data_IF_078618458171
#
_entry.id   IF_078618458171
#
_cell.length_a   1.000
_cell.length_b   1.000
_cell.length_c   1.000
_cell.angle_alpha   90.00
_cell.angle_beta   90.00
_cell.angle_gamma   90.00
#
_symmetry.space_group_name_H-M   'P 1'
#
loop_
_entity.id
_entity.type
_entity.pdbx_description
1 polymer ?
#
# COMPACT_ATOMS: atom_id res chain seq x y z
N UNK A 1 16.43 -8.47 -29.33
CA UNK A 1 15.19 -7.56 -30.28
C UNK A 1 14.62 -8.96 -30.77
N UNK A 2 13.26 -9.58 -30.20
CA UNK A 2 12.74 -10.28 -31.14
C UNK A 2 12.39 -9.87 -32.31
N UNK A 3 12.59 -10.69 -33.18
CA UNK A 3 12.18 -10.48 -34.40
C UNK A 3 10.67 -11.08 -34.66
N UNK A 4 9.53 -10.44 -34.75
CA UNK A 4 8.19 -10.78 -34.85
C UNK A 4 8.25 -10.51 -36.88
N UNK A 5 8.71 -11.88 -37.15
CA UNK A 5 8.03 -12.21 -38.58
C UNK A 5 6.52 -13.18 -38.41
N UNK A 6 6.06 -12.90 -39.53
CA UNK A 6 4.85 -13.29 -39.92
C UNK A 6 5.33 -14.82 -39.98
N UNK A 7 3.90 -15.82 -39.87
CA UNK A 7 4.28 -17.23 -39.34
C UNK A 7 4.54 -17.43 -41.49
N UNK A 8 3.80 -16.75 -42.14
CA UNK A 8 3.76 -17.01 -43.93
C UNK A 8 5.00 -16.50 -43.95
N UNK A 9 6.16 -15.67 -43.98
CA UNK A 9 7.14 -15.19 -43.84
C UNK A 9 8.07 -15.71 -44.81
N UNK A 10 7.88 -15.92 -46.37
CA UNK A 10 8.60 -16.45 -47.36
C UNK A 10 10.45 -15.96 -47.12
N UNK A 11 10.56 -14.36 -46.79
CA UNK A 11 11.93 -13.93 -46.42
C UNK A 11 12.46 -13.75 -44.83
N UNK A 12 13.34 -14.18 -44.69
CA UNK A 12 13.72 -13.21 -43.57
C UNK A 12 14.23 -11.77 -43.58
N UNK A 13 14.82 -10.93 -42.54
CA UNK A 13 15.36 -10.22 -42.20
C UNK A 13 16.60 -10.03 -43.26
N UNK A 14 17.40 -10.93 -42.85
CA UNK A 14 18.83 -11.64 -43.65
C UNK A 14 18.75 -11.85 -45.16
N UNK A 15 17.88 -12.24 -45.47
CA UNK A 15 17.66 -12.34 -46.73
C UNK A 15 17.20 -11.17 -47.62
N UNK A 16 16.20 -10.31 -46.74
CA UNK A 16 16.14 -8.95 -47.18
C UNK A 16 17.07 -7.61 -47.51
N UNK A 17 17.82 -7.76 -45.98
CA UNK A 17 18.96 -7.47 -46.47
C UNK A 17 19.97 -7.75 -47.59
N UNK A 18 19.97 -8.94 -47.75
CA UNK A 18 20.72 -9.50 -48.94
C UNK A 18 20.35 -9.22 -50.68
N UNK A 19 19.03 -9.00 -50.63
CA UNK A 19 18.31 -8.54 -52.08
C UNK A 19 18.81 -7.19 -52.06
N UNK A 20 18.12 -6.50 -50.80
CA UNK A 20 19.01 -5.23 -51.13
C UNK A 20 20.19 -4.39 -51.73
N UNK A 21 20.99 -5.57 -50.78
CA UNK A 21 22.54 -5.26 -51.49
C UNK A 21 23.38 -5.65 -52.37
N UNK A 22 22.26 -6.65 -53.03
CA UNK A 22 22.85 -7.66 -53.89
C UNK A 22 22.75 -6.96 -55.25
N UNK A 23 23.70 -7.00 -56.55
CA UNK A 23 23.78 -6.65 -57.48
C UNK A 23 23.26 -7.22 -59.10
N UNK A 24 22.79 -8.75 -58.64
CA UNK A 24 22.97 -9.89 -59.06
C UNK A 24 21.38 -9.90 -59.99
N UNK A 25 21.15 -10.15 -61.31
CA UNK A 25 19.78 -10.25 -61.98
C UNK A 25 18.46 -10.35 -60.94
N UNK A 26 17.21 -9.90 -61.03
CA UNK A 26 16.14 -10.32 -60.50
C UNK A 26 16.19 -11.91 -60.45
N UNK A 27 15.90 -12.80 -61.89
CA UNK A 27 15.29 -13.60 -62.05
C UNK A 27 16.71 -14.73 -61.69
N UNK A 28 17.94 -14.52 -61.31
CA UNK A 28 18.84 -15.18 -60.14
C UNK A 28 18.93 -15.41 -59.24
N UNK A 29 18.46 -14.01 -58.71
CA UNK A 29 18.33 -13.63 -57.30
C UNK A 29 16.66 -14.91 -56.86
N UNK A 30 15.78 -14.80 -57.81
CA UNK A 30 15.01 -15.60 -57.62
C UNK A 30 14.96 -16.53 -57.15
N UNK A 31 15.49 -17.49 -58.17
CA UNK A 31 15.77 -19.03 -57.98
C UNK A 31 17.03 -18.98 -57.30
N UNK A 32 17.87 -18.32 -56.52
CA UNK A 32 19.09 -18.64 -55.75
C UNK A 32 18.31 -18.91 -54.06
N UNK A 33 17.28 -17.92 -54.23
CA UNK A 33 16.76 -17.54 -52.92
C UNK A 33 15.03 -18.51 -53.06
N UNK A 34 14.58 -19.00 -53.79
CA UNK A 34 13.47 -20.12 -54.33
C UNK A 34 12.12 -18.70 -53.68
N UNK A 35 12.11 -17.64 -54.24
CA UNK A 35 11.11 -16.50 -54.11
C UNK A 35 10.68 -16.23 -55.39
N UNK A 36 9.18 -15.38 -55.76
CA UNK A 36 9.01 -14.74 -56.74
C UNK A 36 9.61 -13.45 -56.60
N UNK A 37 10.28 -12.99 -58.39
CA UNK A 37 10.48 -12.04 -58.97
C UNK A 37 9.74 -11.05 -58.48
N UNK A 38 8.77 -10.89 -57.88
CA UNK A 38 7.71 -10.04 -57.71
C UNK A 38 8.30 -9.50 -56.07
N UNK A 39 8.65 -10.70 -55.60
CA UNK A 39 9.15 -10.39 -54.19
C UNK A 39 10.70 -9.64 -53.60
N UNK A 40 11.58 -9.61 -55.15
CA UNK A 40 12.86 -9.47 -55.34
C UNK A 40 12.89 -8.17 -55.50
N UNK A 41 11.83 -7.57 -56.94
CA UNK A 41 11.50 -6.47 -56.97
C UNK A 41 11.00 -5.29 -55.72
N UNK A 42 10.01 -5.92 -55.23
CA UNK A 42 9.40 -5.71 -54.08
C UNK A 42 10.23 -5.50 -52.89
N UNK A 43 11.40 -5.86 -52.36
CA UNK A 43 12.24 -5.91 -51.38
C UNK A 43 13.34 -5.21 -51.72
N UNK A 44 14.22 -4.84 -53.14
CA UNK A 44 14.81 -4.19 -53.57
C UNK A 44 14.41 -2.44 -54.14
N UNK A 45 13.30 -2.25 -53.78
CA UNK A 45 12.80 -1.44 -53.82
C UNK A 45 12.64 -0.55 -52.22
N UNK A 46 12.54 -1.20 -51.45
CA UNK A 46 12.26 -1.14 -50.54
C UNK A 46 13.51 -0.46 -49.16
N UNK A 47 13.98 0.88 -48.46
CA UNK A 47 14.82 1.29 -47.37
C UNK A 47 15.24 0.46 -46.46
N UNK A 48 13.84 0.13 -45.75
CA UNK A 48 13.88 -0.97 -44.72
C UNK A 48 13.90 -2.32 -44.77
N UNK A 49 14.18 -3.86 -43.98
CA UNK A 49 14.10 -4.97 -44.04
C UNK A 49 13.03 -5.21 -43.26
N UNK A 50 12.10 -4.50 -42.42
CA UNK A 50 11.30 -4.58 -41.72
C UNK A 50 9.73 -4.73 -42.48
N UNK A 51 8.72 -5.69 -41.70
CA UNK A 51 7.54 -5.73 -42.21
C UNK A 51 6.73 -4.39 -41.81
N UNK A 52 5.75 -3.74 -43.00
CA UNK A 52 5.02 -2.84 -42.61
C UNK A 52 4.12 -2.74 -41.73
N UNK A 53 3.61 -1.95 -41.02
CA UNK A 53 2.41 -2.39 -39.84
C UNK A 53 1.02 -2.73 -40.90
N UNK A 54 0.45 -3.44 -40.01
CA UNK A 54 -1.38 -4.47 -40.75
C UNK A 54 -1.87 -3.58 -40.53
N UNK A 55 -1.75 -2.32 -39.40
CA UNK A 55 -2.33 -1.62 -38.85
C UNK A 55 -3.18 -0.84 -39.95
N UNK A 56 -4.80 -0.87 -40.08
CA UNK A 56 -5.30 -0.12 -40.94
C UNK A 56 -5.22 1.37 -41.14
N UNK A 57 -4.97 2.05 -41.99
CA UNK A 57 -4.67 3.47 -41.92
C UNK A 57 -5.98 4.44 -41.21
N UNK A 58 -6.96 3.62 -41.52
CA UNK A 58 -8.44 3.82 -41.25
C UNK A 58 -9.01 3.23 -40.45
N UNK A 59 -8.91 3.29 -38.69
CA UNK A 59 -9.83 2.43 -38.05
C UNK A 59 -11.48 2.46 -38.28
N UNK A 60 -12.08 1.43 -38.43
CA UNK A 60 -13.84 1.88 -38.19
C UNK A 60 -13.68 1.58 -36.74
N UNK A 61 -14.41 2.08 -36.09
CA UNK A 61 -14.43 2.61 -34.62
C UNK A 61 -16.08 1.92 -34.37
N UNK A 62 -16.67 2.02 -33.32
CA UNK A 62 -18.06 1.94 -33.22
C UNK A 62 -18.38 3.09 -32.58
N UNK A 63 -17.89 3.96 -32.15
CA UNK A 63 -17.88 5.47 -31.63
C UNK A 63 -18.00 6.40 -32.69
N UNK A 64 -18.51 7.54 -32.96
CA UNK A 64 -18.83 8.60 -33.58
C UNK A 64 -17.99 9.74 -33.13
N UNK A 65 -17.57 10.63 -33.76
CA UNK A 65 -16.51 11.45 -33.45
C UNK A 65 -16.97 12.39 -31.98
N UNK A 66 -18.10 12.86 -32.08
CA UNK A 66 -19.00 13.10 -31.15
C UNK A 66 -18.56 12.41 -29.68
N UNK A 67 -19.22 11.08 -29.94
CA UNK A 67 -19.34 10.43 -28.83
C UNK A 67 -17.98 9.83 -28.52
N UNK A 68 -16.76 10.07 -29.17
CA UNK A 68 -15.72 9.84 -28.56
C UNK A 68 -14.91 11.45 -27.82
N UNK A 69 -15.01 12.30 -28.52
CA UNK A 69 -15.22 13.39 -27.73
C UNK A 69 -16.20 13.72 -26.24
N UNK A 70 -17.22 13.49 -26.01
CA UNK A 70 -17.74 13.44 -24.87
C UNK A 70 -17.11 12.11 -24.17
N UNK A 71 -16.97 10.94 -24.35
CA UNK A 71 -16.05 10.21 -23.38
C UNK A 71 -14.72 10.57 -22.76
N UNK A 72 -13.68 11.51 -24.22
CA UNK A 72 -12.98 11.91 -23.58
C UNK A 72 -12.85 12.89 -22.50
N UNK A 73 -14.25 13.34 -22.50
CA UNK A 73 -14.67 14.85 -21.56
C UNK A 73 -15.07 14.88 -20.17
N UNK A 74 -15.70 13.17 -20.07
CA UNK A 74 -16.30 12.23 -18.90
C UNK A 74 -15.07 11.75 -18.51
N UNK A 75 -13.81 11.87 -19.21
CA UNK A 75 -12.72 11.18 -18.34
C UNK A 75 -11.91 12.12 -17.86
N UNK A 76 -11.48 13.02 -18.51
CA UNK A 76 -10.69 14.04 -18.33
C UNK A 76 -11.16 15.51 -17.42
N UNK A 77 -12.51 15.77 -17.30
CA UNK A 77 -13.26 16.76 -16.68
C UNK A 77 -13.33 16.23 -15.37
N UNK A 78 -14.36 15.20 -15.67
CA UNK A 78 -15.34 14.69 -14.22
C UNK A 78 -14.37 13.35 -13.59
N UNK A 79 -13.04 13.10 -13.97
CA UNK A 79 -12.28 11.84 -13.91
C UNK A 79 -12.88 10.51 -13.51
N UNK A 80 -14.11 10.30 -14.27
CA UNK A 80 -15.23 9.17 -14.14
C UNK A 80 -14.97 7.66 -14.09
N UNK A 81 -14.80 6.88 -13.50
CA UNK A 81 -13.99 5.50 -13.95
C UNK A 81 -14.46 4.69 -14.82
N UNK A 82 -14.20 3.88 -15.88
CA UNK A 82 -14.61 3.27 -17.27
C UNK A 82 -16.16 2.96 -16.98
N UNK A 83 -17.05 1.82 -15.92
CA UNK A 83 -17.61 1.56 -15.84
C UNK A 83 -18.83 2.92 -15.84
N UNK A 84 -18.29 3.82 -15.11
CA UNK A 84 -19.51 5.15 -14.90
C UNK A 84 -19.52 5.47 -16.33
N UNK A 85 -18.53 6.12 -16.83
CA UNK A 85 -18.74 6.56 -18.31
C UNK A 85 -19.71 5.58 -19.36
N UNK A 86 -19.24 4.14 -19.14
CA UNK A 86 -20.50 3.50 -20.03
C UNK A 86 -21.80 3.34 -19.40
N UNK A 87 -22.25 3.77 -18.33
CA UNK A 87 -23.44 3.46 -17.69
C UNK A 87 -23.90 5.41 -18.32
N UNK A 88 -23.29 6.44 -18.11
CA UNK A 88 -23.45 7.32 -18.73
C UNK A 88 -23.80 7.76 -20.09
N UNK A 89 -22.67 7.19 -20.99
CA UNK A 89 -22.65 6.28 -22.31
C UNK A 89 -24.20 5.70 -22.91
N UNK A 90 -24.42 4.63 -22.35
CA UNK A 90 -25.51 3.83 -22.43
C UNK A 90 -27.07 4.62 -22.53
N UNK A 91 -27.38 4.90 -21.03
CA UNK A 91 -28.38 6.22 -20.56
C UNK A 91 -28.73 7.09 -21.75
N UNK A 92 -27.49 7.84 -21.80
CA UNK A 92 -27.90 9.06 -22.10
C UNK A 92 -27.28 9.33 -23.72
N UNK A 93 -27.13 8.51 -24.14
CA UNK A 93 -26.36 8.71 -25.55
C UNK A 93 -26.60 7.95 -26.48
N UNK A 94 -26.06 6.46 -26.09
CA UNK A 94 -26.50 5.49 -27.08
C UNK A 94 -26.16 3.68 -26.17
N UNK A 95 -27.20 2.98 -26.28
CA UNK A 95 -27.44 2.21 -25.38
C UNK A 95 -26.71 0.81 -26.26
N UNK A 96 -26.30 1.05 -27.33
CA UNK A 96 -25.60 -0.17 -27.83
C UNK A 96 -24.00 0.20 -27.81
N UNK A 97 -23.47 0.80 -27.05
CA UNK A 97 -22.14 0.99 -26.99
C UNK A 97 -21.87 -0.04 -26.49
N UNK A 98 -20.75 -0.61 -26.32
CA UNK A 98 -19.73 -1.61 -25.60
C UNK A 98 -19.11 -1.00 -24.87
N UNK A 99 -18.89 -2.03 -23.47
CA UNK A 99 -17.58 -1.35 -22.48
C UNK A 99 -16.52 -1.76 -23.37
N UNK A 100 -15.72 -1.88 -24.21
CA UNK A 100 -14.39 -2.55 -25.23
C UNK A 100 -14.70 -0.98 -26.34
N UNK A 101 -15.57 -1.20 -26.58
CA UNK A 101 -15.79 0.21 -27.30
C UNK A 101 -14.94 1.25 -26.74
N UNK A 102 -15.65 1.84 -25.74
CA UNK A 102 -15.27 2.87 -24.91
C UNK A 102 -14.05 2.80 -24.19
N UNK A 103 -13.14 1.64 -23.52
CA UNK A 103 -12.17 1.25 -23.25
C UNK A 103 -11.09 1.77 -24.40
N UNK A 104 -11.09 0.93 -25.67
CA UNK A 104 -10.49 1.26 -26.93
C UNK A 104 -10.13 2.86 -27.09
N UNK A 105 -11.14 3.52 -27.17
CA UNK A 105 -10.98 5.16 -27.40
C UNK A 105 -10.63 5.42 -26.46
N UNK A 106 -10.30 5.56 -24.50
CA UNK A 106 -9.39 5.70 -23.78
C UNK A 106 -8.23 5.57 -24.39
N UNK A 107 -8.08 4.65 -24.41
CA UNK A 107 -6.92 3.49 -24.98
C UNK A 107 -6.01 4.44 -26.00
N UNK A 108 -6.73 4.91 -27.18
CA UNK A 108 -6.28 5.35 -28.18
C UNK A 108 -5.71 7.36 -27.90
N UNK A 109 -6.67 7.64 -27.29
CA UNK A 109 -6.34 8.85 -26.67
C UNK A 109 -5.54 8.99 -25.08
N UNK A 110 -4.83 8.02 -24.94
CA UNK A 110 -3.54 7.92 -23.78
C UNK A 110 -4.55 7.70 -22.63
N UNK A 111 -5.89 8.32 -22.57
CA UNK A 111 -5.92 8.50 -21.22
C UNK A 111 -7.01 7.31 -20.27
N UNK A 112 -6.56 5.90 -20.69
CA UNK A 112 -6.86 4.76 -20.20
C UNK A 112 -7.08 5.05 -18.58
N UNK A 113 -5.91 5.45 -18.16
CA UNK A 113 -5.58 5.48 -16.69
C UNK A 113 -5.96 6.83 -16.23
N UNK A 114 -6.94 7.14 -14.89
CA UNK A 114 -7.51 8.37 -14.31
C UNK A 114 -6.17 8.49 -13.81
N UNK A 115 -6.34 10.04 -14.17
CA UNK A 115 -4.91 10.59 -13.42
C UNK A 115 -5.01 10.39 -11.69
N UNK A 116 -4.39 10.19 -11.12
CA UNK A 116 -4.13 10.03 -9.82
C UNK A 116 -4.04 11.63 -9.56
N UNK A 117 -4.84 11.65 -8.44
CA UNK A 117 -5.35 13.21 -7.61
C UNK A 117 -3.65 13.18 -7.40
N UNK A 118 -3.01 14.40 -7.64
CA UNK A 118 -2.04 14.68 -6.69
C UNK A 118 -2.09 14.49 -5.37
N UNK A 119 -1.64 13.43 -4.71
CA UNK A 119 -2.04 12.87 -3.25
C UNK A 119 -1.02 14.53 -3.10
N UNK A 120 -1.03 14.79 -2.73
CA UNK A 120 -0.22 15.94 -1.67
C UNK A 120 1.23 14.38 -0.69
N UNK A 121 1.94 14.49 -1.95
CA UNK A 121 3.06 13.61 -1.37
C UNK A 121 3.36 13.20 -0.32
N UNK A 122 3.23 11.86 0.18
CA UNK A 122 3.19 11.48 1.82
C UNK A 122 4.50 11.91 1.78
N UNK A 123 4.36 12.42 2.82
CA UNK A 123 5.63 12.99 3.44
C UNK A 123 7.06 11.62 3.48
N UNK A 124 8.09 11.89 2.46
CA UNK A 124 8.79 10.75 2.80
C UNK A 124 9.13 10.44 4.38
N UNK A 125 9.06 9.76 5.00
CA UNK A 125 8.62 9.25 6.19
C UNK A 125 10.42 9.55 6.55
N UNK A 126 10.82 10.78 6.90
CA UNK A 126 11.93 10.56 7.54
C UNK A 126 12.39 10.02 8.29
N UNK A 127 13.77 9.46 8.17
CA UNK A 127 14.46 8.43 8.88
C UNK A 127 14.11 8.98 10.41
N UNK A 128 13.46 7.83 11.23
CA UNK A 128 13.07 8.92 12.40
C UNK A 128 14.31 7.59 13.65
N UNK A 129 14.78 8.62 14.59
CA UNK A 129 15.50 7.84 15.27
C UNK A 129 14.41 6.80 16.01
N UNK A 130 14.96 5.64 16.66
CA UNK A 130 14.56 4.38 17.62
C UNK A 130 13.76 5.33 18.74
N UNK A 131 12.71 5.22 19.54
CA UNK A 131 12.00 5.58 20.76
C UNK A 131 10.98 6.54 20.51
N UNK A 132 10.51 7.38 18.83
CA UNK A 132 9.93 7.36 18.54
C UNK A 132 8.38 6.62 18.68
N UNK A 133 7.62 6.37 19.20
CA UNK A 133 6.60 5.30 19.45
C UNK A 133 4.79 6.00 18.97
N UNK A 134 4.43 5.18 18.87
CA UNK A 134 2.88 5.30 17.98
C UNK A 134 2.24 4.54 18.93
N UNK A 135 1.41 5.15 19.65
CA UNK A 135 0.27 4.31 20.61
C UNK A 135 -1.28 4.36 20.06
N UNK A 136 -1.88 3.39 20.15
CA UNK A 136 -3.37 3.63 19.72
C UNK A 136 -4.10 2.62 20.69
N UNK A 137 -5.71 2.58 20.70
CA UNK A 137 -6.40 1.21 21.04
C UNK A 137 -7.41 0.88 20.27
N UNK A 138 -7.37 -0.42 20.36
CA UNK A 138 -7.95 -0.95 19.55
C UNK A 138 -9.68 -1.87 20.41
N UNK A 139 -10.59 -1.74 19.86
CA UNK A 139 -11.53 -2.07 20.44
C UNK A 139 -12.16 -3.70 19.72
N UNK A 140 -11.89 -4.84 20.37
CA UNK A 140 -12.04 -6.70 20.21
C UNK A 140 -13.46 -6.24 20.04
N UNK A 141 -13.64 -7.59 19.30
CA UNK A 141 -15.43 -7.98 19.49
C UNK A 141 -15.63 -8.40 20.56
N UNK A 142 -16.92 -8.37 20.99
CA UNK A 142 -17.20 -8.72 22.52
C UNK A 142 -17.44 -10.34 22.63
N UNK A 143 -16.88 -11.02 23.30
CA UNK A 143 -16.44 -12.25 23.68
C UNK A 143 -16.91 -12.60 25.16
N UNK A 144 -17.72 -13.89 25.39
CA UNK A 144 -18.67 -14.31 27.09
C UNK A 144 -19.13 -12.86 27.34
N UNK A 145 -20.38 -11.93 26.15
CA UNK A 145 -20.51 -11.28 27.00
C UNK A 145 -19.64 -9.67 27.67
N UNK A 146 -18.16 -9.95 27.42
CA UNK A 146 -16.94 -8.64 27.82
C UNK A 146 -16.45 -7.90 27.30
N UNK A 147 -16.39 -6.76 27.30
CA UNK A 147 -15.92 -6.13 25.90
C UNK A 147 -14.12 -5.92 26.77
N UNK A 148 -13.22 -5.86 25.39
CA UNK A 148 -11.72 -5.97 25.65
C UNK A 148 -11.13 -5.15 24.83
N UNK A 149 -10.24 -4.50 24.87
CA UNK A 149 -9.20 -3.75 24.48
C UNK A 149 -7.59 -4.40 24.13
N UNK A 150 -7.20 -4.18 23.03
CA UNK A 150 -5.09 -3.97 22.59
C UNK A 150 -5.11 -2.43 22.52
N UNK A 151 -4.72 -2.21 23.72
CA UNK A 151 -3.30 -1.09 23.99
C UNK A 151 -2.20 -1.57 22.55
N UNK A 152 -1.87 -1.01 21.66
CA UNK A 152 -0.71 -1.16 20.72
C UNK A 152 -0.02 -0.60 20.80
N UNK A 153 1.70 -0.34 21.06
CA UNK A 153 2.56 0.56 21.13
C UNK A 153 3.68 -0.18 19.94
N UNK A 154 3.84 1.13 19.05
CA UNK A 154 4.67 0.66 17.46
C UNK A 154 5.99 1.58 17.34
N UNK A 155 7.42 1.11 17.38
CA UNK A 155 8.04 1.97 17.33
C UNK A 155 8.15 2.47 16.01
N UNK A 156 8.68 3.64 15.07
CA UNK A 156 8.44 3.83 14.25
C UNK A 156 9.46 3.58 13.36
N UNK A 157 10.32 3.77 13.74
CA UNK A 157 11.91 3.18 13.08
C UNK A 157 11.83 1.54 13.30
N UNK A 158 11.90 0.90 14.07
CA UNK A 158 12.30 -0.65 13.82
C UNK A 158 10.69 -1.50 13.57
N UNK A 159 9.75 -0.82 13.68
CA UNK A 159 8.30 -1.54 13.60
C UNK A 159 7.93 -2.50 14.58
N UNK A 160 8.78 -2.68 15.33
CA UNK A 160 8.72 -3.39 16.88
C UNK A 160 7.25 -2.72 17.68
N UNK A 161 6.31 -3.94 17.70
CA UNK A 161 5.28 -3.93 18.34
C UNK A 161 5.54 -4.58 20.09
N UNK A 162 4.41 -3.43 20.97
CA UNK A 162 4.04 -3.99 21.89
C UNK A 162 2.64 -4.18 22.23
N UNK A 163 2.22 -5.15 22.53
CA UNK A 163 0.54 -4.98 23.20
C UNK A 163 0.49 -5.36 24.05
N UNK A 164 -0.93 -4.99 25.03
CA UNK A 164 -1.66 -5.62 26.35
C UNK A 164 -2.72 -5.42 25.89
N UNK A 165 -3.98 -6.57 26.29
CA UNK A 165 -4.94 -6.67 26.30
C UNK A 165 -5.51 -7.03 27.26
N UNK A 166 -6.30 -5.65 27.65
CA UNK A 166 -7.27 -4.91 28.86
C UNK A 166 -9.01 -4.54 28.90
N UNK A 167 -9.41 -5.15 29.71
CA UNK A 167 -10.96 -5.20 29.81
C UNK A 167 -11.24 -3.66 30.53
N UNK A 168 -10.29 -2.52 30.61
CA UNK A 168 -11.07 -0.90 30.67
C UNK A 168 -9.99 -0.24 29.58
N UNK A 169 -10.33 0.81 28.74
CA UNK A 169 -10.13 1.97 28.59
C UNK A 169 -10.26 2.73 29.26
N UNK A 170 -9.54 3.39 30.61
CA UNK A 170 -9.72 4.12 30.68
C UNK A 170 -8.32 5.22 31.16
N UNK A 171 -7.96 6.38 31.53
CA UNK A 171 -6.58 6.95 31.97
C UNK A 171 -5.54 6.29 32.65
N UNK A 172 -6.16 5.41 33.74
CA UNK A 172 -5.43 4.76 34.45
C UNK A 172 -4.54 3.69 34.12
N UNK A 173 -5.76 3.01 32.99
CA UNK A 173 -5.24 1.51 32.24
C UNK A 173 -4.34 2.33 31.13
N UNK A 174 -4.17 3.03 30.91
CA UNK A 174 -3.50 3.55 29.45
C UNK A 174 -1.76 4.14 30.39
N UNK A 175 -2.20 4.85 31.34
CA UNK A 175 -0.48 5.22 32.24
C UNK A 175 0.29 3.51 32.65
N UNK A 176 -0.81 2.93 33.15
CA UNK A 176 -0.32 1.60 33.51
C UNK A 176 0.39 0.86 32.47
N UNK A 177 -0.52 0.94 31.38
CA UNK A 177 0.13 0.02 30.05
C UNK A 177 1.51 1.00 29.81
N UNK A 178 1.68 2.09 29.19
CA UNK A 178 3.25 3.14 29.19
C UNK A 178 4.07 3.34 30.28
N UNK A 179 3.76 2.64 31.65
CA UNK A 179 4.42 2.49 32.53
C UNK A 179 5.22 0.99 32.14
N UNK A 180 4.37 -0.02 31.73
CA UNK A 180 5.24 -1.46 31.38
C UNK A 180 5.47 -1.43 30.46
N UNK A 181 5.48 -0.66 29.55
CA UNK A 181 6.18 -0.69 27.77
C UNK A 181 7.35 -0.13 27.99
N UNK A 182 7.54 1.39 28.75
CA UNK A 182 8.95 1.66 28.87
C UNK A 182 9.72 0.85 29.75
N UNK A 183 9.08 -0.33 30.47
CA UNK A 183 10.14 -0.55 31.64
C UNK A 183 10.49 -2.02 30.46
N UNK A 184 9.68 -2.51 29.76
CA UNK A 184 9.80 -3.25 28.69
C UNK A 184 11.33 -3.00 26.86
N UNK A 185 10.47 -1.62 26.78
CA UNK A 185 11.32 -1.38 25.68
C UNK A 185 12.85 -0.95 25.97
N UNK A 186 13.47 -1.40 25.29
CA UNK A 186 15.32 -1.92 25.50
C UNK A 186 15.98 0.02 25.28
N UNK A 187 15.43 0.99 24.36
CA UNK A 187 15.76 2.11 24.36
C UNK A 187 14.76 3.17 24.82
N UNK A 188 15.27 4.37 25.04
CA UNK A 188 15.34 5.70 25.53
C UNK A 188 13.81 6.36 24.07
N UNK A 189 12.52 6.56 25.00
CA UNK A 189 11.53 7.00 24.43
C UNK A 189 11.17 8.30 24.65
N UNK A 190 11.78 9.10 23.27
CA UNK A 190 11.51 10.74 23.36
C UNK A 190 9.98 11.37 22.86
N UNK A 191 9.55 10.37 21.97
CA UNK A 191 8.07 11.12 21.76
C UNK A 191 7.35 9.76 21.33
N UNK A 192 5.93 10.22 22.11
CA UNK A 192 4.85 9.45 22.25
C UNK A 192 3.76 10.25 21.45
N UNK A 193 3.02 9.09 20.25
CA UNK A 193 2.60 10.15 19.17
C UNK A 193 0.96 8.92 19.75
N UNK A 194 -0.51 9.88 20.01
CA UNK A 194 -1.69 9.14 20.31
C UNK A 194 -2.97 9.65 19.50
N UNK A 195 -3.87 9.01 19.50
CA UNK A 195 -4.90 9.85 19.04
C UNK A 195 -5.11 10.54 20.08
N UNK A 196 -6.63 11.38 19.86
CA UNK A 196 -7.55 12.34 21.01
C UNK A 196 -8.41 11.42 21.89
N UNK A 197 -7.72 10.35 21.73
CA UNK A 197 -8.71 9.40 23.36
C UNK A 197 -8.55 10.24 24.41
N UNK A 198 -10.02 9.55 24.90
CA UNK A 198 -10.10 10.17 26.45
C UNK A 198 -9.18 9.44 28.21
N UNK A 199 -8.68 7.90 26.50
CA UNK A 199 -7.63 7.39 27.70
C UNK A 199 -6.35 7.52 27.44
N UNK A 200 -6.16 8.84 26.38
CA UNK A 200 -4.71 9.25 26.52
C UNK A 200 -4.73 10.74 26.43
N UNK A 201 -5.56 11.65 26.79
CA UNK A 201 -6.03 13.16 26.71
C UNK A 201 -7.47 13.55 27.11
N UNK A 202 -7.01 14.43 28.40
CA UNK A 202 -8.62 14.91 28.35
C UNK A 202 -8.69 16.34 27.64
N UNK A 203 -8.06 16.38 26.39
CA UNK A 203 -8.34 17.78 25.44
C UNK A 203 -9.74 17.96 25.25
N UNK A 204 -10.38 17.14 25.18
CA UNK A 204 -12.16 17.18 24.44
C UNK A 204 -12.71 17.04 26.00
N UNK A 205 -12.15 17.00 26.93
CA UNK A 205 -13.18 17.21 28.55
C UNK A 205 -13.98 18.31 28.45
N UNK A 206 -14.52 17.94 28.66
CA UNK A 206 -16.09 19.36 29.30
C UNK A 206 -15.76 20.39 30.41
N UNK A 207 -15.60 21.19 30.64
CA UNK A 207 -15.34 22.31 31.74
C UNK A 207 -17.08 22.14 32.55
N UNK A 208 -16.46 22.53 33.80
CA UNK A 208 -18.42 23.04 34.60
C UNK A 208 -19.50 23.46 34.41
N UNK A 209 -18.97 24.10 32.66
CA UNK A 209 -20.32 24.92 31.66
C UNK A 209 -20.10 23.94 30.44
N UNK A 210 -20.02 23.02 30.58
CA UNK A 210 -20.14 22.10 29.22
C UNK A 210 -19.37 22.32 28.11
N UNK A 211 -18.30 23.12 27.85
CA UNK A 211 -17.51 23.95 27.26
C UNK A 211 -16.46 22.92 26.96
N UNK A 212 -16.18 22.28 25.73
CA UNK A 212 -14.62 21.52 25.31
C UNK A 212 -13.47 22.38 25.80
N UNK A 213 -12.26 22.11 26.69
CA UNK A 213 -11.27 22.98 26.74
C UNK A 213 -10.49 23.01 25.69
N UNK A 214 -10.52 22.06 24.56
CA UNK A 214 -9.87 22.19 22.85
C UNK A 214 -8.07 22.25 23.14
N UNK A 215 -7.91 21.82 24.44
CA UNK A 215 -5.72 21.37 24.51
C UNK A 215 -5.78 20.72 25.52
N UNK A 216 -4.64 19.95 26.28
CA UNK A 216 -4.72 19.09 26.56
C UNK A 216 -4.36 19.92 28.68
N UNK A 217 -4.92 19.67 29.74
CA UNK A 217 -4.82 20.14 30.75
C UNK A 217 -3.40 20.19 31.05
N UNK A 218 -2.77 18.99 30.69
CA UNK A 218 -1.79 18.65 31.24
C UNK A 218 -1.46 17.90 32.83
N UNK A 219 -2.56 17.61 33.42
CA UNK A 219 -2.73 16.76 34.50
C UNK A 219 -3.44 15.67 34.21
N UNK A 220 -3.52 14.83 33.10
CA UNK A 220 -3.85 13.63 32.60
C UNK A 220 -2.91 12.62 33.20
N UNK A 221 -2.84 11.39 33.75
CA UNK A 221 -2.21 10.32 33.77
C UNK A 221 -1.24 10.13 33.19
N UNK A 222 -1.31 9.96 32.21
CA UNK A 222 -0.73 9.57 31.04
C UNK A 222 0.70 10.82 30.62
N UNK A 223 0.01 11.99 30.34
CA UNK A 223 0.82 13.17 30.30
C UNK A 223 2.03 13.12 31.24
N UNK A 224 1.16 12.97 32.83
CA UNK A 224 2.31 13.26 33.86
C UNK A 224 2.73 11.85 34.17
N UNK A 225 2.50 10.82 33.41
CA UNK A 225 4.01 9.90 33.13
C UNK A 225 4.67 10.40 32.26
N UNK A 226 4.40 10.62 30.90
CA UNK A 226 5.30 11.40 29.67
C UNK A 226 6.52 12.62 30.63
N UNK A 227 5.65 13.21 31.09
CA UNK A 227 6.41 14.50 31.26
C UNK A 227 7.66 13.56 32.68
N UNK A 228 7.32 12.82 33.47
CA UNK A 228 8.20 12.28 34.30
C UNK A 228 9.14 11.43 33.64
N UNK A 229 8.85 10.94 32.20
CA UNK A 229 9.95 10.81 31.73
C UNK A 229 10.89 11.37 30.80
N UNK A 230 10.40 12.54 30.44
CA UNK A 230 11.10 13.55 30.08
C UNK A 230 10.58 13.00 28.17
N UNK A 231 9.65 12.63 27.63
CA UNK A 231 8.92 12.14 26.88
C UNK A 231 7.94 13.06 26.15
N UNK A 232 7.87 13.85 25.07
CA UNK A 232 7.43 14.27 24.04
C UNK A 232 6.14 13.71 23.72
N UNK A 233 4.79 14.10 24.45
CA UNK A 233 3.30 13.55 24.07
C UNK A 233 2.77 14.50 23.05
N UNK A 234 2.82 13.96 22.01
CA UNK A 234 2.21 14.47 20.70
C UNK A 234 0.91 14.47 20.55
N UNK A 235 -0.05 14.88 19.93
CA UNK A 235 -1.54 13.85 19.71
C UNK A 235 -1.75 14.46 18.25
N UNK A 236 -2.38 13.24 17.18
CA UNK A 236 -2.83 13.68 15.86
C UNK A 236 -3.80 14.77 15.88
N UNK A 237 -3.43 15.67 14.80
CA UNK A 237 -4.06 16.58 14.39
C UNK A 237 -5.94 16.15 14.15
N UNK A 238 -6.82 16.64 14.60
CA UNK A 238 -8.56 16.37 14.43
C UNK A 238 -8.49 16.64 13.27
N UNK A 239 -9.33 15.77 12.84
CA UNK A 239 -10.03 15.43 11.44
C UNK A 239 -8.74 15.16 10.53
N UNK A 240 -7.61 14.36 10.95
CA UNK A 240 -5.99 14.01 10.19
C UNK A 240 -5.63 12.92 10.52
N UNK A 241 -6.16 11.53 9.87
CA UNK A 241 -5.86 10.13 10.69
C UNK A 241 -4.49 9.82 10.17
N UNK A 242 -4.19 10.82 8.99
CA UNK A 242 -2.65 10.18 8.29
C UNK A 242 -1.97 10.13 9.35
N UNK A 243 -1.82 10.86 10.30
CA UNK A 243 -0.74 10.76 11.34
C UNK A 243 -0.34 9.46 12.16
N UNK A 244 -1.58 8.84 12.31
CA UNK A 244 -1.06 7.64 13.55
C UNK A 244 -1.18 6.34 12.17
N UNK A 245 -1.23 6.46 10.98
CA UNK A 245 -1.23 5.31 9.81
C UNK A 245 -0.61 3.91 10.35
N UNK A 246 0.57 4.60 11.01
CA UNK A 246 1.39 2.93 11.15
C UNK A 246 0.61 1.98 12.27
N UNK A 247 -0.02 2.66 13.43
CA UNK A 247 -0.69 1.81 14.52
C UNK A 247 -2.20 1.16 13.92
N UNK A 248 -2.64 2.07 12.52
CA UNK A 248 -4.01 1.90 11.52
C UNK A 248 -4.00 0.67 11.02
N UNK A 249 -2.35 0.51 10.61
CA UNK A 249 -2.00 -0.38 9.62
C UNK A 249 -2.04 -1.83 9.86
N UNK A 250 -1.69 -1.59 11.68
CA UNK A 250 -0.85 -2.84 12.11
C UNK A 250 -2.47 -3.02 13.10
N UNK A 251 -3.29 -2.30 13.34
CA UNK A 251 -4.82 -2.94 13.90
C UNK A 251 -5.64 -3.15 12.66
N UNK A 252 -5.61 -3.03 12.00
CA UNK A 252 -6.11 -3.67 10.08
C UNK A 252 -5.16 -5.24 10.45
N UNK A 253 -4.59 -5.50 10.38
CA UNK A 253 -3.53 -6.86 10.40
C UNK A 253 -4.46 -7.73 11.11
N UNK A 254 -4.49 -7.02 12.73
CA UNK A 254 -5.07 -8.08 13.48
C UNK A 254 -6.58 -8.25 13.86
N UNK A 255 -7.67 -6.89 13.00
CA UNK A 255 -8.39 -7.60 12.29
C UNK A 255 -8.74 -8.55 11.56
N UNK A 256 -8.12 -8.78 10.24
CA UNK A 256 -7.37 -9.82 9.41
C UNK A 256 -7.09 -10.83 9.67
N UNK A 257 -6.25 -11.07 10.67
CA UNK A 257 -5.73 -12.09 11.27
C UNK A 257 -6.99 -12.89 12.27
N UNK A 258 -7.83 -12.22 12.87
CA UNK A 258 -8.75 -12.80 13.27
C UNK A 258 -10.08 -13.01 12.21
N UNK A 259 -10.12 -12.42 11.75
CA UNK A 259 -11.17 -12.73 10.49
C UNK A 259 -10.99 -13.91 9.76
N UNK A 260 -9.96 -14.47 10.20
CA UNK A 260 -8.75 -15.77 8.63
C UNK A 260 -9.76 -16.84 9.77
N UNK A 261 -9.51 -16.69 11.32
CA UNK A 261 -9.46 -18.03 12.29
C UNK A 261 -11.17 -18.93 11.40
N UNK A 262 -10.92 -19.78 11.79
CA UNK A 262 -12.36 -20.55 11.31
C UNK A 262 -13.34 -20.41 12.57
N UNK A 263 -15.05 -20.23 12.54
CA UNK A 263 -15.46 -19.93 13.21
C UNK A 263 -16.03 -21.17 13.60
N UNK A 264 -15.87 -21.78 15.01
CA UNK A 264 -16.75 -22.70 15.55
C UNK A 264 -18.11 -23.12 16.54
N UNK A 265 -18.64 -23.89 16.60
CA UNK A 265 -20.20 -24.34 17.37
C UNK A 265 -21.17 -23.33 16.34
N UNK A 266 -22.20 -23.87 17.00
CA UNK A 266 -23.27 -23.09 16.42
C UNK A 266 -23.57 -21.98 17.31
N UNK A 267 -23.12 -20.91 17.62
CA UNK A 267 -22.40 -19.38 17.53
C UNK A 267 -22.07 -18.67 16.88
N UNK A 268 -21.10 -19.64 16.08
CA UNK A 268 -20.01 -19.23 14.95
C UNK A 268 -19.24 -17.98 15.79
N UNK A 269 -18.26 -18.45 16.45
CA UNK A 269 -18.05 -17.95 17.65
C UNK A 269 -16.01 -18.51 17.05
N UNK A 270 -15.70 -17.30 16.62
CA UNK A 270 -14.29 -17.23 16.06
C UNK A 270 -12.98 -17.89 17.32
N UNK A 271 -13.54 -17.46 19.03
CA UNK A 271 -12.71 -18.17 19.99
C UNK A 271 -13.38 -18.64 21.15
N UNK A 272 -13.19 -19.66 21.43
CA UNK A 272 -14.03 -20.50 22.45
C UNK A 272 -14.11 -19.51 23.85
N UNK A 273 -12.87 -18.65 24.14
CA UNK A 273 -12.82 -18.11 25.12
C UNK A 273 -11.68 -16.71 24.87
N UNK A 274 -11.87 -15.79 26.20
CA UNK A 274 -10.81 -14.87 25.80
C UNK A 274 -9.45 -15.06 26.16
N UNK A 275 -9.26 -16.23 27.08
CA UNK A 275 -7.79 -16.63 27.05
C UNK A 275 -7.27 -17.25 25.56
N UNK A 276 -8.04 -18.07 25.04
CA UNK A 276 -7.71 -18.36 23.84
C UNK A 276 -7.36 -17.12 22.39
N UNK A 277 -7.98 -16.25 22.76
CA UNK A 277 -8.03 -15.01 21.73
C UNK A 277 -6.34 -14.24 22.44
N UNK A 278 -6.82 -13.89 23.34
CA UNK A 278 -5.54 -13.30 24.08
C UNK A 278 -4.37 -14.28 23.39
N UNK A 279 -4.25 -15.40 23.89
CA UNK A 279 -3.18 -16.34 23.38
C UNK A 279 -2.74 -16.02 22.09
N UNK A 280 -4.00 -16.49 21.07
CA UNK A 280 -3.63 -16.00 19.40
C UNK A 280 -3.08 -14.61 18.99
N UNK A 281 -3.41 -13.56 19.99
CA UNK A 281 -3.26 -12.37 19.85
C UNK A 281 -1.29 -11.83 19.83
N UNK A 282 -1.29 -12.43 21.38
CA UNK A 282 -0.02 -12.19 21.41
C UNK A 282 1.15 -13.24 20.44
N UNK A 283 0.57 -14.48 20.18
CA UNK A 283 1.38 -15.28 19.02
C UNK A 283 1.35 -14.51 18.07
N UNK A 284 0.36 -13.75 17.47
CA UNK A 284 0.58 -13.36 16.38
C UNK A 284 1.47 -11.80 16.14
N UNK A 285 1.36 -11.35 17.38
CA UNK A 285 2.68 -10.15 17.76
C UNK A 285 3.82 -10.64 18.30
N UNK A 286 4.10 -11.75 18.45
CA UNK A 286 5.33 -12.72 18.73
C UNK A 286 5.86 -12.85 16.79
N UNK A 287 5.30 -13.35 16.35
CA UNK A 287 5.39 -13.77 14.90
C UNK A 287 5.70 -12.68 13.99
N UNK A 288 4.79 -11.58 14.05
CA UNK A 288 4.81 -10.32 13.71
C UNK A 288 6.63 -9.74 13.77
N UNK A 289 7.12 -9.62 14.71
CA UNK A 289 7.83 -9.10 15.57
C UNK A 289 9.31 -10.06 15.05
N UNK A 290 9.06 -11.20 14.59
CA UNK A 290 10.30 -12.36 14.05
C UNK A 290 9.81 -12.32 12.65
N UNK A 291 9.39 -11.19 11.57
CA UNK A 291 9.12 -11.62 10.37
C UNK A 291 9.55 -10.56 9.15
N UNK A 292 10.25 -10.76 8.84
CA UNK A 292 10.77 -9.74 8.11
C UNK A 292 10.20 -9.08 7.03
N UNK A 293 10.56 -7.34 7.16
CA UNK A 293 9.52 -6.74 6.63
C UNK A 293 10.75 -5.38 5.54
N UNK A 294 9.92 -5.71 4.47
CA UNK A 294 10.91 -4.86 3.25
C UNK A 294 11.34 -3.55 3.77
N UNK A 295 10.11 -2.83 4.19
CA UNK A 295 10.78 -1.37 4.76
C UNK A 295 11.69 -1.29 5.64
N UNK A 296 12.34 -2.33 6.37
CA UNK A 296 13.34 -2.52 7.08
C UNK A 296 14.69 -3.16 6.57
N UNK A 297 14.77 -3.41 5.54
CA UNK A 297 16.05 -3.99 4.15
C UNK A 297 15.76 -5.54 4.97
N UNK A 298 14.91 -6.07 4.76
CA UNK A 298 14.19 -7.82 5.07
C UNK A 298 14.73 -7.93 6.16
N UNK A 299 15.30 -6.79 7.45
CA UNK A 299 15.40 -7.58 8.84
C UNK A 299 13.69 -7.18 9.50
N UNK A 300 13.69 -8.41 10.65
CA UNK A 300 13.09 -8.34 11.42
C UNK A 300 12.93 -7.28 12.82
N UNK A 301 11.74 -6.98 12.88
CA UNK A 301 11.18 -5.83 14.34
C UNK A 301 12.09 -6.11 15.27
N UNK A 302 12.47 -7.53 15.71
CA UNK A 302 12.48 -7.92 16.68
C UNK A 302 14.31 -7.75 16.50
N UNK A 303 14.83 -7.93 14.99
CA UNK A 303 16.55 -7.60 14.98
C UNK A 303 16.76 -6.58 14.48
N UNK A 304 16.23 -5.67 14.37
CA UNK A 304 16.29 -4.16 13.80
C UNK A 304 16.31 -3.92 15.34
N UNK A 305 15.53 -3.69 16.48
CA UNK A 305 15.77 -3.41 17.52
C UNK A 305 16.82 -3.90 18.41
N UNK A 306 17.08 -5.16 17.92
CA UNK A 306 18.49 -5.15 19.23
C UNK A 306 19.88 -5.31 18.02
N UNK A 307 20.32 -4.41 16.85
CA UNK A 307 21.08 -4.05 16.20
C UNK A 307 21.51 -2.68 16.53
N UNK A 308 20.74 -2.10 16.99
CA UNK A 308 20.97 -0.48 17.47
C UNK A 308 21.70 -0.25 18.30
N UNK A 309 23.09 0.53 18.36
CA UNK A 309 23.82 0.46 19.44
C UNK A 309 22.81 1.11 20.56
N UNK A 310 23.56 0.37 21.67
CA UNK A 310 22.90 1.25 23.04
C UNK A 310 23.13 2.18 23.35
N UNK A 311 22.76 3.44 23.73
CA UNK A 311 23.21 4.64 24.05
C UNK A 311 24.46 4.62 25.39
N UNK A 312 24.65 3.89 25.78
CA UNK A 312 26.28 3.45 26.67
C UNK A 312 26.87 2.46 26.62
N UNK A 313 27.06 1.93 25.32
CA UNK A 313 28.76 1.10 25.11
C UNK A 313 29.52 1.75 24.63
N UNK A 314 30.36 1.85 25.36
CA UNK A 314 31.49 2.35 25.42
C UNK A 314 32.03 0.82 24.67
N UNK A 315 32.82 1.32 23.37
CA UNK A 315 33.44 0.57 22.54
C UNK A 315 34.03 -0.14 22.81
N UNK A 316 33.44 -2.11 23.11
CA UNK A 316 33.96 -3.04 23.48
C UNK A 316 33.32 -4.11 22.73
N UNK A 317 34.09 -5.24 21.99
CA UNK A 317 33.53 -6.19 21.23
C UNK A 317 32.40 -6.92 21.65
N UNK A 318 31.63 -6.73 20.44
CA UNK A 318 30.16 -7.61 21.14
C UNK A 318 30.03 -8.78 19.98
N UNK A 319 29.71 -9.81 20.45
CA UNK A 319 29.00 -10.68 20.35
C UNK A 319 27.57 -11.11 20.73
N UNK A 320 26.79 -10.96 19.89
CA UNK A 320 25.71 -11.10 20.15
C UNK A 320 25.38 -12.49 20.59
N UNK A 321 24.45 -12.31 22.27
CA UNK A 321 23.60 -13.01 23.04
C UNK A 321 22.27 -13.04 22.39
N UNK A 322 21.82 -14.23 21.70
CA UNK A 322 20.38 -14.59 21.21
C UNK A 322 20.05 -14.99 22.62
N UNK A 323 19.16 -13.62 23.44
CA UNK A 323 18.08 -14.26 24.16
C UNK A 323 16.64 -15.23 23.77
N UNK A 324 17.34 -16.56 23.91
CA UNK A 324 15.71 -17.68 24.00
C UNK A 324 14.47 -17.34 24.48
#
# INVERSE_FOLDING_TARGET
MELNLHANASTTPKVRAYIQRSKKPVSELAAELGVSETTIRRWRGRTTVGDRSHRPHRLMTSLSAVEETLVCELRTALQLPLDDIVEVMRRCVNAKLSRSAIHRCLQRHAISQRKKPDRPSVGIFQQTTVGFIHMDLKHLPALERRKSYVFVAIDRATRYVYVEIHRRRDAKTSAAFLARFLAHFPHRVHIILTDNGAEFTDRFAVDMKNKPQGRPSGHHPFDLLCAKHKIDHRLTRPYRPQTNGLVERFNRRIAEAIGREPKRGSARRTFPCQADRDAFLNRFVADYNRTRLKCLDYLAPLEALANLPRPNTKAGTHTPRLLF
#
